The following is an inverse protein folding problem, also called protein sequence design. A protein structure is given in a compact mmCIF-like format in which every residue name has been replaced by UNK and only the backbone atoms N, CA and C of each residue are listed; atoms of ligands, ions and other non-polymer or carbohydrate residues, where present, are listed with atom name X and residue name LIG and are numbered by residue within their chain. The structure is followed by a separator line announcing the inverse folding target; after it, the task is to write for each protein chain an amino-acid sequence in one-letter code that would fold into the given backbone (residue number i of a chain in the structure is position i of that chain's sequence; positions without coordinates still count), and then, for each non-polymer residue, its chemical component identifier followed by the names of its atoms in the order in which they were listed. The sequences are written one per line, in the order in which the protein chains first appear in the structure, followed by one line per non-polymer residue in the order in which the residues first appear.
data_IF_795628737174
#
_entry.id   IF_795628737174
#
_cell.length_a   1.000
_cell.length_b   1.000
_cell.length_c   1.000
_cell.angle_alpha   90.00
_cell.angle_beta   90.00
_cell.angle_gamma   90.00
#
_symmetry.space_group_name_H-M   'P 1'
#
loop_
_entity.id
_entity.type
_entity.pdbx_description
1 polymer ?
#
# COMPACT_ATOMS: atom_id res chain seq x y z
N UNK A 1 -26.63 4.62 -9.79
CA UNK A 1 -26.38 3.93 -11.11
C UNK A 1 -26.61 2.91 -10.61
N UNK A 2 -26.56 1.85 -11.84
CA UNK A 2 -26.85 0.31 -11.64
C UNK A 2 -24.88 -0.49 -11.72
N UNK A 3 -25.58 -1.13 -10.33
CA UNK A 3 -24.44 -1.09 -10.21
C UNK A 3 -24.43 -2.91 -10.41
N UNK A 4 -23.93 -3.68 -10.98
CA UNK A 4 -23.76 -5.32 -11.30
C UNK A 4 -22.62 -5.55 -10.81
N UNK A 5 -22.60 -6.81 -9.63
CA UNK A 5 -21.56 -7.18 -9.68
C UNK A 5 -22.03 -9.29 -9.41
N UNK A 6 -21.05 -9.42 -8.62
CA UNK A 6 -21.45 -11.28 -8.47
C UNK A 6 -21.04 -11.33 -6.82
N UNK A 7 -21.61 -11.72 -6.00
CA UNK A 7 -21.71 -12.05 -4.29
C UNK A 7 -22.06 -12.83 -4.15
N UNK A 8 -21.18 -13.93 -3.51
CA UNK A 8 -20.53 -15.53 -3.21
C UNK A 8 -21.48 -16.68 -4.33
N UNK A 9 -21.67 -16.18 -5.51
CA UNK A 9 -21.63 -16.87 -6.62
C UNK A 9 -23.13 -16.78 -7.44
N UNK A 10 -23.81 -15.73 -6.80
CA UNK A 10 -24.85 -15.06 -7.00
C UNK A 10 -24.90 -13.53 -7.49
N UNK A 11 -25.47 -13.22 -8.91
CA UNK A 11 -25.21 -11.86 -9.35
C UNK A 11 -26.15 -10.99 -9.20
N UNK A 12 -25.81 -10.12 -8.86
CA UNK A 12 -26.34 -9.14 -8.28
C UNK A 12 -26.73 -7.63 -9.08
N UNK A 13 -28.19 -7.02 -9.15
CA UNK A 13 -27.89 -5.19 -9.76
C UNK A 13 -28.33 -4.94 -8.38
N UNK A 14 -27.81 -3.78 -8.49
CA UNK A 14 -28.03 -2.52 -7.25
C UNK A 14 -28.60 -1.41 -7.93
N UNK A 15 -29.10 -0.39 -7.19
CA UNK A 15 -29.65 0.71 -7.71
C UNK A 15 -29.23 1.29 -6.34
N UNK A 16 -28.03 2.02 -6.01
CA UNK A 16 -27.20 2.32 -4.83
C UNK A 16 -26.54 3.65 -4.94
N UNK A 17 -26.32 4.72 -4.06
CA UNK A 17 -25.15 5.81 -4.42
C UNK A 17 -23.95 4.88 -4.62
N UNK A 18 -22.97 5.59 -5.85
CA UNK A 18 -21.96 4.94 -6.49
C UNK A 18 -20.71 4.82 -5.28
N UNK A 19 -20.45 5.98 -4.09
CA UNK A 19 -19.63 6.34 -3.48
C UNK A 19 -20.04 5.55 -1.76
N UNK A 20 -21.23 5.16 -1.88
CA UNK A 20 -21.19 3.74 -0.80
C UNK A 20 -20.35 3.03 -0.61
N UNK A 21 -20.06 2.53 0.79
CA UNK A 21 -19.01 1.39 1.13
C UNK A 21 -19.84 0.02 1.00
N UNK A 22 -18.84 -0.78 0.21
CA UNK A 22 -18.94 -2.06 -0.14
C UNK A 22 -19.56 -2.74 1.58
N UNK A 23 -18.75 -2.34 2.35
CA UNK A 23 -19.75 -2.97 3.38
C UNK A 23 -21.05 -2.51 3.71
N UNK A 24 -21.53 -1.18 3.56
CA UNK A 24 -22.71 -1.09 4.12
C UNK A 24 -23.85 -1.67 3.14
N UNK A 25 -23.37 -1.80 1.52
CA UNK A 25 -24.06 -2.33 0.43
C UNK A 25 -24.23 -3.98 1.06
N UNK A 26 -23.39 -4.60 1.51
CA UNK A 26 -23.17 -6.06 1.80
C UNK A 26 -24.26 -5.72 3.18
N UNK A 27 -24.19 -5.31 3.62
CA UNK A 27 -24.82 -5.49 5.01
C UNK A 27 -26.45 -4.84 5.02
N UNK A 28 -26.69 -4.17 4.38
CA UNK A 28 -28.23 -3.19 4.67
C UNK A 28 -28.49 -3.54 3.61
N UNK A 29 -28.32 -3.63 2.21
CA UNK A 29 -28.95 -4.01 1.17
C UNK A 29 -29.35 -5.63 0.65
N UNK A 30 -28.12 -5.92 0.87
CA UNK A 30 -27.99 -7.49 0.61
C UNK A 30 -28.10 -8.51 1.84
N UNK A 31 -28.33 -8.21 2.83
CA UNK A 31 -28.50 -9.02 4.68
C UNK A 31 -27.48 -9.67 4.68
N UNK A 32 -25.76 -9.50 4.06
CA UNK A 32 -24.76 -10.24 4.54
C UNK A 32 -24.12 -9.82 5.41
N UNK A 33 -24.80 -10.28 6.89
CA UNK A 33 -24.28 -9.02 7.77
C UNK A 33 -23.34 -9.92 8.68
N UNK A 34 -22.50 -10.94 8.23
CA UNK A 34 -20.99 -11.62 8.77
C UNK A 34 -19.89 -10.67 8.57
N UNK A 35 -19.44 -10.05 7.72
CA UNK A 35 -18.88 -8.75 7.30
C UNK A 35 -19.28 -7.38 8.82
N UNK A 36 -18.23 -7.33 9.12
CA UNK A 36 -18.73 -6.37 10.22
C UNK A 36 -17.89 -4.46 10.12
N UNK A 37 -18.14 -4.03 10.67
CA UNK A 37 -17.68 -2.55 10.80
C UNK A 37 -17.45 -2.80 11.82
N UNK A 38 -16.06 -2.27 12.26
CA UNK A 38 -15.20 -2.20 13.41
C UNK A 38 -14.45 -0.89 13.45
N UNK A 39 -14.04 -0.26 12.38
CA UNK A 39 -12.85 0.65 12.56
C UNK A 39 -12.99 1.68 11.65
N UNK A 40 -14.04 1.55 10.71
CA UNK A 40 -14.00 2.25 9.03
C UNK A 40 -12.83 3.25 8.59
N UNK A 41 -11.94 2.72 9.12
CA UNK A 41 -10.38 2.94 8.25
C UNK A 41 -9.75 2.05 8.02
N UNK A 42 -9.86 0.54 7.33
CA UNK A 42 -8.86 -0.25 6.95
C UNK A 42 -7.99 -0.85 7.61
N UNK A 43 -7.92 -0.81 9.03
CA UNK A 43 -6.95 -0.64 10.23
C UNK A 43 -7.36 -2.26 10.95
N UNK A 44 -8.83 -2.29 11.03
CA UNK A 44 -9.12 -3.83 12.01
C UNK A 44 -9.32 -5.01 10.87
N UNK A 45 -9.52 -4.97 9.90
CA UNK A 45 -9.58 -6.02 9.14
C UNK A 45 -10.37 -7.25 9.28
N UNK A 46 -11.83 -6.87 10.38
CA UNK A 46 -13.48 -7.16 10.57
C UNK A 46 -14.26 -7.03 9.23
N UNK A 47 -14.03 -6.06 8.25
CA UNK A 47 -14.23 -5.59 7.22
C UNK A 47 -14.13 -6.39 5.85
N UNK A 48 -13.06 -7.88 6.30
CA UNK A 48 -12.36 -8.45 5.03
C UNK A 48 -13.03 -9.31 4.31
N UNK A 49 -12.90 -9.45 2.47
CA UNK A 49 -13.38 -9.84 2.17
C UNK A 49 -12.41 -10.60 1.45
N UNK A 50 -12.73 -11.74 0.11
CA UNK A 50 -12.01 -11.65 -1.16
C UNK A 50 -12.66 -10.91 -2.31
N UNK A 51 -12.02 -10.01 -3.55
CA UNK A 51 -12.41 -9.42 -4.63
C UNK A 51 -11.32 -10.17 -5.33
N UNK A 52 -12.55 -10.75 -6.22
CA UNK A 52 -11.67 -11.31 -7.46
C UNK A 52 -10.29 -13.03 -7.25
N UNK A 53 -10.30 -12.80 -5.86
CA UNK A 53 -9.56 -13.74 -5.22
C UNK A 53 -8.77 -12.52 -4.27
N UNK A 54 -8.88 -11.97 -4.28
CA UNK A 54 -7.65 -11.03 -3.70
C UNK A 54 -8.24 -10.24 -2.41
N UNK A 55 -7.99 -10.31 -1.27
CA UNK A 55 -8.34 -9.73 0.37
C UNK A 55 -8.02 -8.41 0.20
N UNK A 56 -9.59 -8.16 0.09
CA UNK A 56 -9.69 -6.85 0.66
C UNK A 56 -10.34 -5.63 1.46
N UNK A 57 -10.85 -4.53 1.99
CA UNK A 57 -11.61 -3.93 3.20
C UNK A 57 -12.55 -3.80 2.35
N UNK A 58 -13.73 -3.93 2.72
CA UNK A 58 -15.07 -3.59 2.42
C UNK A 58 -15.46 -2.19 2.67
N UNK A 59 -14.94 -2.07 3.61
CA UNK A 59 -14.98 -0.18 4.21
C UNK A 59 -14.13 0.27 3.45
N UNK A 60 -13.25 0.40 2.26
CA UNK A 60 -11.97 0.85 1.78
C UNK A 60 -13.12 1.28 0.81
N UNK A 61 -13.42 0.50 0.08
CA UNK A 61 -14.05 -0.07 -1.46
C UNK A 61 -15.31 0.51 -1.38
N UNK A 62 -15.53 2.27 -2.29
CA UNK A 62 -16.59 2.49 -3.19
C UNK A 62 -17.15 1.14 -4.07
N UNK A 63 -18.98 1.13 -3.71
CA UNK A 63 -19.31 0.04 -4.13
C UNK A 63 -19.09 0.12 -5.82
N UNK A 64 -19.21 1.74 -6.45
CA UNK A 64 -19.24 1.49 -8.08
C UNK A 64 -17.79 0.43 -8.21
N UNK A 65 -16.77 0.78 -7.19
CA UNK A 65 -15.56 -0.06 -7.97
C UNK A 65 -15.66 -1.78 -8.12
N UNK A 66 -16.83 -2.19 -7.37
CA UNK A 66 -16.81 -3.45 -7.41
C UNK A 66 -17.95 -3.82 -9.10
N UNK A 67 -18.00 -2.96 -9.39
CA UNK A 67 -19.04 -3.28 -10.71
C UNK A 67 -18.34 -4.27 -11.68
N UNK A 68 -18.78 -5.40 -11.88
CA UNK A 68 -18.32 -6.65 -12.59
C UNK A 68 -17.31 -7.44 -12.15
N UNK A 69 -17.12 -7.32 -10.35
CA UNK A 69 -16.19 -8.06 -10.01
C UNK A 69 -16.90 -9.21 -9.19
N UNK A 70 -16.43 -10.06 -8.46
CA UNK A 70 -16.74 -11.39 -7.89
C UNK A 70 -16.13 -10.95 -6.03
N UNK A 71 -16.87 -10.47 -5.16
CA UNK A 71 -16.89 -10.50 -3.89
C UNK A 71 -17.32 -11.55 -4.12
N UNK A 72 -16.51 -12.31 -2.74
CA UNK A 72 -17.02 -13.53 -1.55
C UNK A 72 -16.87 -13.09 -0.54
N UNK A 73 -17.60 -13.45 0.47
CA UNK A 73 -17.71 -12.94 2.16
C UNK A 73 -18.07 -14.19 2.51
N UNK A 74 -18.04 -14.13 4.34
CA UNK A 74 -17.70 -15.29 5.02
C UNK A 74 -18.67 -15.93 4.76
N UNK A 75 -20.10 -15.71 4.64
CA UNK A 75 -21.23 -16.40 3.88
C UNK A 75 -21.27 -17.32 2.82
N UNK A 76 -19.98 -16.46 2.14
CA UNK A 76 -19.81 -17.11 0.49
C UNK A 76 -18.98 -18.48 0.52
N UNK A 77 -18.36 -18.62 1.94
CA UNK A 77 -17.35 -19.54 2.25
C UNK A 77 -17.73 -21.22 2.76
N UNK A 78 -18.89 -20.92 3.43
CA UNK A 78 -19.53 -21.96 3.79
C UNK A 78 -20.60 -21.50 4.68
N UNK A 79 -21.84 -22.87 5.84
CA UNK A 79 -22.76 -22.67 6.67
C UNK A 79 -22.26 -23.40 8.05
N UNK A 80 -23.05 -23.71 8.71
CA UNK A 80 -22.94 -24.61 9.75
C UNK A 80 -23.13 -25.98 9.46
N UNK A 81 -23.77 -26.31 8.14
CA UNK A 81 -24.02 -27.76 7.81
C UNK A 81 -22.61 -27.71 7.10
N UNK A 82 -22.31 -27.06 6.20
CA UNK A 82 -21.22 -27.32 5.24
C UNK A 82 -19.87 -26.33 5.37
N UNK A 83 -19.48 -25.83 6.74
CA UNK A 83 -18.45 -25.10 6.72
C UNK A 83 -17.10 -25.67 5.92
N UNK A 84 -15.95 -24.14 5.37
CA UNK A 84 -15.36 -23.89 5.08
C UNK A 84 -14.59 -24.34 6.01
N UNK A 85 -13.17 -25.46 5.63
CA UNK A 85 -12.28 -25.86 6.50
C UNK A 85 -11.67 -24.63 7.46
N UNK A 86 -11.34 -23.48 6.78
CA UNK A 86 -10.79 -22.48 8.18
C UNK A 86 -12.14 -22.09 8.76
N UNK A 87 -13.22 -22.22 8.45
CA UNK A 87 -14.06 -22.04 9.86
C UNK A 87 -14.39 -22.93 10.62
N UNK A 88 -14.29 -24.28 10.64
CA UNK A 88 -14.16 -25.71 11.09
C UNK A 88 -12.74 -25.37 11.98
N UNK A 89 -11.61 -25.06 11.59
CA UNK A 89 -10.50 -25.09 12.16
C UNK A 89 -10.88 -23.98 13.48
N UNK A 90 -11.45 -22.70 13.25
CA UNK A 90 -11.26 -21.55 14.17
C UNK A 90 -12.20 -22.41 15.11
N UNK A 91 -13.35 -23.18 14.99
CA UNK A 91 -14.53 -23.59 16.14
C UNK A 91 -13.46 -24.57 17.50
N UNK A 92 -12.51 -25.81 16.33
CA UNK A 92 -11.98 -26.62 17.05
C UNK A 92 -11.09 -26.11 17.57
N UNK A 93 -9.98 -25.18 17.27
CA UNK A 93 -9.05 -25.09 17.69
C UNK A 93 -9.30 -23.61 18.80
N UNK A 94 -10.49 -23.36 19.22
CA UNK A 94 -11.27 -22.37 20.39
C UNK A 94 -10.46 -20.81 19.92
N UNK A 95 -10.56 -20.81 18.64
CA UNK A 95 -9.89 -19.42 18.06
C UNK A 95 -10.67 -18.27 17.97
N UNK A 96 -11.94 -18.63 18.76
CA UNK A 96 -13.46 -17.70 18.92
C UNK A 96 -13.72 -17.31 20.54
N UNK A 97 -13.79 -16.49 21.00
CA UNK A 97 -14.27 -15.71 22.07
C UNK A 97 -15.54 -14.57 21.66
N UNK A 98 -15.22 -13.55 21.33
CA UNK A 98 -16.56 -12.55 21.07
C UNK A 98 -16.92 -13.00 19.64
N UNK A 99 -16.13 -13.52 18.78
CA UNK A 99 -16.94 -13.72 17.44
C UNK A 99 -16.50 -12.54 16.40
N UNK A 100 -16.53 -11.14 17.05
CA UNK A 100 -16.95 -10.28 16.39
C UNK A 100 -15.60 -9.97 15.30
N UNK A 101 -14.68 -10.04 15.53
CA UNK A 101 -13.38 -10.74 14.69
C UNK A 101 -13.06 -11.84 13.43
N UNK A 102 -13.86 -12.69 14.02
CA UNK A 102 -13.69 -13.75 13.26
C UNK A 102 -14.06 -13.96 11.65
N UNK A 103 -15.10 -13.22 11.31
CA UNK A 103 -15.30 -13.44 10.06
C UNK A 103 -14.11 -12.87 9.18
N UNK A 104 -13.50 -11.73 9.88
CA UNK A 104 -12.26 -10.76 8.86
C UNK A 104 -10.96 -11.45 9.08
N UNK A 105 -11.00 -12.40 10.18
CA UNK A 105 -9.67 -13.49 10.59
C UNK A 105 -9.78 -14.68 9.72
N UNK A 106 -11.10 -14.88 9.63
CA UNK A 106 -11.34 -16.16 8.42
C UNK A 106 -11.12 -16.19 7.11
N UNK A 107 -11.57 -14.66 6.53
CA UNK A 107 -11.47 -14.41 5.02
C UNK A 107 -9.58 -14.23 5.11
N UNK A 108 -9.02 -13.44 5.39
CA UNK A 108 -7.94 -13.59 5.62
C UNK A 108 -7.32 -14.90 5.78
N UNK A 109 -7.15 -15.93 6.59
CA UNK A 109 -6.56 -16.96 6.56
C UNK A 109 -7.21 -17.86 5.49
N UNK A 110 -8.68 -18.08 4.75
CA UNK A 110 -8.61 -18.30 3.46
C UNK A 110 -8.14 -18.18 2.20
N UNK A 111 -8.08 -16.33 2.38
CA UNK A 111 -7.10 -16.23 0.90
C UNK A 111 -5.37 -16.53 1.11
N UNK A 112 -4.89 -16.66 2.16
CA UNK A 112 -3.61 -16.83 2.39
C UNK A 112 -3.30 -18.38 1.88
N UNK A 113 -4.42 -19.27 2.55
CA UNK A 113 -3.96 -20.37 1.98
C UNK A 113 -4.56 -20.88 0.53
N UNK A 114 -5.53 -20.23 -0.29
CA UNK A 114 -5.57 -20.03 -1.66
C UNK A 114 -4.59 -19.69 -2.33
N UNK A 115 -3.24 -18.94 -1.93
CA UNK A 115 -2.08 -18.36 -2.29
C UNK A 115 -0.84 -19.64 -1.77
N UNK A 116 -0.80 -20.24 -0.76
CA UNK A 116 0.28 -20.81 -0.23
C UNK A 116 -0.91 -21.84 0.65
N UNK A 117 -0.87 -23.07 0.37
CA UNK A 117 -1.47 -23.64 1.38
C UNK A 117 -0.78 -24.79 2.47
N UNK A 118 0.24 -24.42 2.41
CA UNK A 118 1.52 -25.00 3.17
C UNK A 118 1.81 -23.93 4.43
N UNK A 119 1.23 -23.18 4.90
CA UNK A 119 1.98 -21.36 5.20
C UNK A 119 3.11 -21.75 6.41
N UNK A 120 4.27 -20.78 6.37
CA UNK A 120 4.93 -20.91 7.61
C UNK A 120 4.39 -20.30 8.84
N UNK A 121 4.59 -20.83 10.08
CA UNK A 121 4.06 -19.32 11.25
C UNK A 121 4.31 -18.20 10.76
N UNK A 122 5.59 -17.64 10.17
CA UNK A 122 5.83 -16.26 9.49
C UNK A 122 5.15 -15.96 8.96
N UNK A 123 4.44 -16.47 7.90
CA UNK A 123 3.36 -16.13 6.66
C UNK A 123 2.43 -15.85 6.99
N UNK A 124 1.84 -16.64 8.19
CA UNK A 124 0.42 -16.57 8.74
C UNK A 124 0.23 -15.67 9.58
N UNK A 125 1.04 -14.90 10.36
CA UNK A 125 1.36 -13.86 11.18
C UNK A 125 1.25 -12.61 10.51
N UNK A 126 1.81 -12.97 8.80
CA UNK A 126 2.18 -11.62 8.07
C UNK A 126 0.71 -11.29 7.34
N UNK A 127 0.28 -12.55 6.56
CA UNK A 127 -1.12 -12.68 6.00
C UNK A 127 -2.56 -12.16 6.96
N UNK A 128 -2.28 -12.38 8.62
CA UNK A 128 -3.34 -12.12 9.35
C UNK A 128 -2.93 -10.43 10.27
N UNK A 129 -2.02 -9.75 9.82
CA UNK A 129 -1.06 -8.66 10.44
C UNK A 129 -2.28 -7.32 10.26
N UNK A 130 -2.96 -7.57 9.24
CA UNK A 130 -4.11 -6.09 9.42
C UNK A 130 -5.56 -6.42 10.08
N UNK A 131 -5.68 -7.87 10.80
CA UNK A 131 -6.51 -8.42 11.06
C UNK A 131 -6.46 -8.14 12.77
N UNK A 132 -7.59 -7.15 13.68
CA UNK A 132 -6.99 -6.76 14.56
C UNK A 132 -8.20 -7.68 15.87
N UNK A 133 -7.86 -8.95 17.03
CA UNK A 133 -8.47 -9.25 17.44
C UNK A 133 -8.00 -8.71 19.33
N UNK A 134 -8.78 -8.21 20.15
CA UNK A 134 -8.82 -8.10 21.29
C UNK A 134 -8.69 -8.96 22.54
N UNK A 135 -9.64 -10.39 22.23
CA UNK A 135 -9.82 -11.18 23.10
C UNK A 135 -8.53 -12.36 23.14
N UNK A 136 -8.51 -12.90 21.75
CA UNK A 136 -8.33 -14.05 21.45
C UNK A 136 -6.53 -14.28 21.95
N UNK A 137 -5.76 -13.72 22.18
CA UNK A 137 -4.36 -13.52 21.66
C UNK A 137 -3.07 -13.86 20.63
N UNK A 138 -4.16 -14.40 19.43
CA UNK A 138 -3.76 -14.89 18.26
C UNK A 138 -3.40 -16.22 18.05
N UNK A 139 -2.69 -16.81 19.73
CA UNK A 139 -1.69 -18.02 19.26
C UNK A 139 -2.84 -19.25 19.15
N UNK A 140 -4.11 -19.35 19.70
CA UNK A 140 -5.05 -20.34 18.62
C UNK A 140 -5.81 -20.10 17.20
N UNK A 141 -5.87 -18.79 16.69
CA UNK A 141 -5.75 -18.80 15.35
C UNK A 141 -4.64 -18.81 14.52
N UNK A 142 -3.52 -18.40 14.81
CA UNK A 142 -2.72 -19.26 14.35
C UNK A 142 -2.40 -20.90 13.94
N UNK A 143 -2.97 -21.52 14.96
CA UNK A 143 -2.86 -23.59 15.27
C UNK A 143 -4.12 -23.96 13.83
N UNK A 144 -5.75 -22.61 14.13
CA UNK A 144 -6.65 -22.87 13.57
C UNK A 144 -6.42 -22.94 12.19
N UNK A 145 -5.36 -21.80 11.75
CA UNK A 145 -4.56 -21.58 9.91
C UNK A 145 -4.04 -22.35 10.04
N UNK A 146 -3.00 -23.24 10.51
CA UNK A 146 -2.10 -24.64 10.49
C UNK A 146 -3.21 -26.31 10.40
N UNK A 147 -4.12 -26.17 10.75
CA UNK A 147 -4.83 -27.29 11.01
C UNK A 147 -5.70 -27.02 9.72
N UNK A 148 -6.46 -25.79 9.47
CA UNK A 148 -6.96 -26.06 8.04
C UNK A 148 -5.76 -26.65 6.78
N UNK A 149 -4.86 -25.64 6.74
CA UNK A 149 -3.49 -26.10 5.77
C UNK A 149 -3.44 -27.94 5.61
N UNK A 150 -3.96 -28.76 6.89
CA UNK A 150 -3.52 -30.10 6.69
C UNK A 150 -5.14 -30.20 6.06
N UNK A 151 -6.24 -29.64 5.86
CA UNK A 151 -7.60 -30.11 5.37
C UNK A 151 -7.75 -29.31 3.76
N UNK A 152 -6.79 -28.94 3.58
CA UNK A 152 -6.74 -28.08 1.98
C UNK A 152 -6.40 -29.29 1.40
N UNK A 153 -7.28 -29.65 0.58
CA UNK A 153 -7.30 -30.36 -0.91
C UNK A 153 -7.87 -29.22 -1.86
N UNK A 154 -7.56 -29.47 -3.17
CA UNK A 154 -7.84 -28.71 -3.98
C UNK A 154 -9.04 -27.96 -3.76
N UNK A 155 -8.94 -26.70 -3.02
CA UNK A 155 -9.88 -26.42 -2.99
C UNK A 155 -10.08 -25.46 -4.20
N UNK A 156 -11.73 -25.15 -4.41
CA UNK A 156 -11.98 -24.17 -5.46
C UNK A 156 -11.47 -22.62 -5.20
N UNK A 157 -10.07 -22.20 -5.72
CA UNK A 157 -9.68 -20.88 -5.12
C UNK A 157 -10.93 -20.10 -5.79
N UNK A 158 -10.86 -18.85 -5.31
CA UNK A 158 -11.96 -17.85 -5.71
C UNK A 158 -11.19 -17.78 -7.17
N UNK A 159 -12.04 -17.30 -8.16
CA UNK A 159 -11.57 -17.56 -9.31
C UNK A 159 -11.34 -15.76 -9.66
N UNK A 160 -10.29 -15.38 -10.59
CA UNK A 160 -10.29 -14.00 -10.47
C UNK A 160 -12.16 -13.70 -11.39
N UNK A 161 -12.40 -12.34 -11.42
CA UNK A 161 -13.60 -11.65 -11.59
C UNK A 161 -13.71 -11.71 -13.74
N UNK A 162 -14.92 -11.29 -14.49
CA UNK A 162 -14.43 -11.57 -15.86
C UNK A 162 -14.70 -9.76 -15.45
N UNK A 163 -13.13 -9.58 -15.93
CA UNK A 163 -12.68 -8.06 -16.35
C UNK A 163 -13.88 -7.32 -17.19
N UNK A 164 -14.86 -7.63 -17.90
CA UNK A 164 -15.47 -7.49 -19.36
C UNK A 164 -16.84 -7.34 -18.85
N UNK A 165 -17.46 -6.30 -17.90
CA UNK A 165 -18.28 -5.10 -17.78
C UNK A 165 -18.31 -4.10 -18.12
N UNK A 166 -19.37 -3.51 -19.19
CA UNK A 166 -18.83 -2.10 -19.47
C UNK A 166 -19.44 -1.27 -18.32
N UNK A 167 -18.53 0.17 -18.02
CA UNK A 167 -18.77 0.63 -17.39
C UNK A 167 -20.17 1.23 -16.76
N UNK A 168 -20.31 1.23 -15.95
CA UNK A 168 -22.40 1.49 -15.48
C UNK A 168 -22.48 3.26 -16.51
N UNK A 169 -23.55 3.31 -16.80
CA UNK A 169 -24.19 4.37 -16.63
C UNK A 169 -23.90 5.32 -15.99
N UNK A 170 -23.64 6.62 -15.81
CA UNK A 170 -23.55 7.40 -14.99
C UNK A 170 -25.35 7.77 -14.23
N UNK A 171 -25.21 8.03 -12.74
CA UNK A 171 -26.39 8.19 -12.34
C UNK A 171 -27.36 10.14 -13.02
N UNK A 172 -28.26 10.15 -13.17
CA UNK A 172 -28.64 11.59 -13.03
C UNK A 172 -28.90 11.99 -11.76
N UNK A 173 -28.91 13.31 -11.20
CA UNK A 173 -29.41 13.72 -9.76
C UNK A 173 -28.08 14.13 -8.90
N UNK A 174 -28.25 14.69 -7.67
CA UNK A 174 -27.22 15.20 -6.81
C UNK A 174 -26.14 13.41 -6.60
N UNK A 175 -26.28 12.90 -7.06
CA UNK A 175 -24.99 12.00 -6.53
C UNK A 175 -23.65 11.92 -7.17
N UNK A 176 -22.78 11.52 -6.86
CA UNK A 176 -21.23 11.96 -6.95
C UNK A 176 -21.13 11.35 -8.70
N UNK A 177 -20.89 12.11 -9.60
CA UNK A 177 -20.52 11.48 -10.79
C UNK A 177 -19.54 10.99 -10.92
N UNK A 178 -19.16 9.53 -11.59
CA UNK A 178 -17.72 8.83 -11.44
C UNK A 178 -17.57 9.05 -12.92
N UNK A 179 -16.21 9.03 -13.32
CA UNK A 179 -15.98 8.44 -14.82
C UNK A 179 -15.13 7.44 -14.14
N UNK A 180 -15.30 6.53 -15.26
CA UNK A 180 -14.80 5.23 -15.29
C UNK A 180 -14.08 5.18 -16.98
N UNK A 181 -13.20 5.92 -17.03
CA UNK A 181 -12.18 5.94 -18.60
C UNK A 181 -11.74 4.66 -19.15
N UNK A 182 -12.04 4.47 -20.07
CA UNK A 182 -11.45 3.02 -21.11
C UNK A 182 -9.92 3.24 -21.19
N UNK A 183 -9.66 4.80 -21.26
CA UNK A 183 -8.11 4.91 -21.85
C UNK A 183 -7.38 5.64 -21.21
N UNK A 184 -5.76 6.31 -21.08
CA UNK A 184 -5.52 7.51 -20.60
C UNK A 184 -5.66 8.81 -21.44
N UNK A 185 -6.46 8.65 -22.47
CA UNK A 185 -6.48 9.96 -23.31
C UNK A 185 -8.20 10.50 -22.79
N UNK A 186 -8.75 9.29 -22.46
CA UNK A 186 -9.79 9.62 -22.11
C UNK A 186 -10.01 10.20 -20.75
N UNK A 187 -9.10 9.79 -19.59
CA UNK A 187 -9.19 10.48 -18.27
C UNK A 187 -8.50 11.51 -18.46
N UNK A 188 -7.50 12.15 -18.96
CA UNK A 188 -6.39 13.42 -19.53
C UNK A 188 -8.14 14.52 -20.14
N UNK A 189 -8.81 13.79 -20.72
CA UNK A 189 -10.08 14.67 -21.31
C UNK A 189 -11.33 14.90 -20.34
N UNK A 190 -11.50 14.08 -18.99
CA UNK A 190 -11.82 14.52 -18.07
C UNK A 190 -11.28 15.71 -17.35
N UNK A 191 -10.01 15.66 -16.73
CA UNK A 191 -9.22 16.47 -16.29
C UNK A 191 -8.90 17.79 -17.07
N UNK A 192 -8.78 17.71 -17.96
CA UNK A 192 -9.09 18.77 -19.00
C UNK A 192 -10.03 19.71 -18.94
N UNK A 193 -11.60 19.12 -18.75
CA UNK A 193 -12.79 19.64 -18.94
C UNK A 193 -12.73 20.41 -17.12
N UNK A 194 -12.63 19.48 -16.09
CA UNK A 194 -12.94 20.15 -14.98
C UNK A 194 -11.92 19.65 -13.85
N UNK A 195 -10.78 20.11 -14.04
CA UNK A 195 -9.70 19.73 -13.52
C UNK A 195 -9.83 20.14 -11.66
N UNK A 196 -10.76 21.09 -11.90
CA UNK A 196 -10.87 21.95 -10.28
C UNK A 196 -11.57 21.10 -9.55
N UNK A 197 -12.26 19.85 -9.77
CA UNK A 197 -13.63 19.66 -9.78
C UNK A 197 -13.60 18.47 -9.50
N UNK A 198 -12.59 17.60 -9.82
CA UNK A 198 -12.38 15.79 -10.27
C UNK A 198 -11.26 15.29 -8.66
N UNK A 199 -11.95 14.66 -8.29
CA UNK A 199 -11.38 14.02 -7.11
C UNK A 199 -10.62 12.60 -7.74
N UNK A 200 -9.47 12.32 -8.52
CA UNK A 200 -8.49 11.01 -9.07
C UNK A 200 -8.72 9.94 -7.90
N UNK A 201 -9.26 9.14 -8.06
CA UNK A 201 -9.15 7.64 -7.39
C UNK A 201 -8.71 6.60 -7.95
N UNK A 202 -7.66 6.12 -7.21
CA UNK A 202 -7.53 4.17 -7.67
C UNK A 202 -7.55 3.49 -6.58
N UNK A 203 -6.66 2.92 -5.74
CA UNK A 203 -7.05 2.22 -4.40
C UNK A 203 -8.12 2.40 -3.25
N UNK A 204 -8.74 3.88 -3.77
CA UNK A 204 -9.39 4.37 -2.73
C UNK A 204 -9.08 4.64 -0.51
N UNK A 205 -7.98 3.49 -0.78
CA UNK A 205 -7.87 3.64 0.83
C UNK A 205 -7.49 4.66 1.48
N UNK A 206 -6.95 5.86 0.90
CA UNK A 206 -7.08 7.16 1.35
C UNK A 206 -8.40 7.83 1.72
N UNK A 207 -9.09 8.17 0.61
CA UNK A 207 -9.99 9.06 0.11
C UNK A 207 -11.24 8.29 1.30
N UNK A 208 -11.61 7.00 1.01
CA UNK A 208 -12.26 6.28 1.33
C UNK A 208 -12.52 6.77 3.56
N UNK A 209 -11.00 6.62 4.10
CA UNK A 209 -10.71 7.40 5.23
C UNK A 209 -11.26 8.79 5.31
N UNK A 210 -11.02 9.16 4.73
CA UNK A 210 -11.32 11.11 4.31
C UNK A 210 -13.13 11.02 4.41
N UNK A 211 -13.75 10.43 3.83
CA UNK A 211 -15.44 10.23 3.55
C UNK A 211 -15.55 9.64 4.75
N UNK A 212 -15.27 8.62 5.61
CA UNK A 212 -15.44 8.36 6.62
C UNK A 212 -15.46 9.55 7.97
N UNK A 213 -14.25 9.77 7.47
CA UNK A 213 -14.33 11.26 8.59
C UNK A 213 -15.29 12.45 8.72
N UNK A 214 -16.01 12.00 7.52
CA UNK A 214 -16.46 13.16 6.87
C UNK A 214 -15.67 14.58 6.42
N UNK A 215 -14.56 14.04 6.05
CA UNK A 215 -13.66 15.23 5.75
C UNK A 215 -13.66 15.67 3.59
N UNK A 216 -13.54 14.68 3.42
CA UNK A 216 -14.02 14.56 1.93
C UNK A 216 -15.35 14.31 1.28
N UNK A 217 -16.15 14.87 0.57
CA UNK A 217 -17.53 14.30 -0.38
C UNK A 217 -17.44 14.86 -1.82
N UNK A 218 -16.46 14.21 -2.08
CA UNK A 218 -16.12 14.25 -3.73
C UNK A 218 -17.96 14.64 -4.68
N UNK A 219 -17.59 15.14 -5.28
CA UNK A 219 -19.05 15.66 -5.97
C UNK A 219 -18.47 14.51 -8.22
N UNK A 220 -17.20 14.79 -8.15
CA UNK A 220 -16.67 14.85 -9.64
C UNK A 220 -15.80 13.29 -9.18
N UNK A 221 -15.61 12.26 -9.55
CA UNK A 221 -14.81 10.87 -9.09
C UNK A 221 -14.01 10.83 -10.50
N UNK A 222 -13.11 10.88 -11.01
CA UNK A 222 -12.13 9.89 -12.06
C UNK A 222 -11.32 8.76 -11.37
N UNK A 223 -11.99 7.53 -11.79
CA UNK A 223 -11.21 6.32 -11.25
C UNK A 223 -10.62 5.73 -12.72
N UNK A 224 -9.17 5.45 -11.91
CA UNK A 224 -8.04 5.37 -12.77
C UNK A 224 -7.56 3.99 -12.54
N UNK A 225 -7.70 2.97 -12.19
CA UNK A 225 -7.80 1.83 -11.20
C UNK A 225 -7.25 0.96 -12.38
N UNK A 226 -7.89 0.96 -13.51
CA UNK A 226 -8.73 -0.02 -14.25
C UNK A 226 -7.60 0.43 -15.85
N UNK A 227 -6.80 1.28 -15.65
CA UNK A 227 -6.53 1.81 -17.20
C UNK A 227 -5.13 1.12 -16.79
N UNK A 228 -5.32 0.25 -18.30
CA UNK A 228 -4.42 -0.57 -18.44
C UNK A 228 -2.92 0.12 -18.50
N UNK A 229 -2.70 1.69 -19.07
CA UNK A 229 -1.76 2.41 -19.38
C UNK A 229 -0.73 2.99 -17.94
N UNK A 230 -1.64 2.58 -16.85
CA UNK A 230 -1.15 2.93 -15.49
C UNK A 230 -0.93 1.82 -15.31
N UNK A 231 -1.09 0.73 -15.63
CA UNK A 231 -0.11 -0.58 -14.61
C UNK A 231 1.28 -1.50 -14.91
N UNK A 232 1.83 -2.41 -14.57
CA UNK A 232 2.50 -2.88 -14.95
C UNK A 232 4.10 -2.93 -14.51
N UNK A 233 5.11 -3.01 -14.22
CA UNK A 233 6.46 -3.31 -14.21
C UNK A 233 7.37 -3.78 -15.02
N UNK A 234 8.25 -2.73 -15.69
CA UNK A 234 8.85 -3.42 -16.90
C UNK A 234 10.53 -3.19 -17.11
N UNK A 235 11.06 -3.54 -17.87
CA UNK A 235 12.43 -2.74 -17.37
C UNK A 235 12.75 -2.15 -18.83
N UNK A 236 12.92 -0.69 -19.25
CA UNK A 236 12.83 -0.08 -20.48
C UNK A 236 13.92 0.93 -20.09
N UNK A 237 15.31 0.97 -21.23
CA UNK A 237 16.31 1.95 -21.05
C UNK A 237 17.18 2.38 -19.57
N UNK A 238 17.50 1.10 -19.46
CA UNK A 238 18.30 1.01 -17.68
C UNK A 238 16.91 1.61 -16.95
N UNK A 239 16.09 1.69 -16.88
CA UNK A 239 15.25 2.14 -15.90
C UNK A 239 14.02 1.05 -15.55
N UNK A 240 13.98 0.66 -14.75
CA UNK A 240 12.57 0.38 -13.91
C UNK A 240 11.19 1.00 -13.86
N UNK A 241 10.33 0.96 -15.28
CA UNK A 241 9.33 1.53 -15.16
C UNK A 241 8.06 0.74 -14.53
N UNK A 242 7.59 1.71 -13.27
CA UNK A 242 6.36 1.25 -12.56
C UNK A 242 5.17 1.89 -12.98
N UNK A 243 4.12 1.47 -13.65
CA UNK A 243 2.78 2.02 -13.89
C UNK A 243 2.05 2.78 -12.61
N UNK A 244 1.65 4.08 -12.42
CA UNK A 244 0.64 4.77 -11.17
C UNK A 244 -0.18 3.94 -10.34
N UNK A 245 -0.71 3.12 -10.89
CA UNK A 245 -1.55 1.89 -10.51
C UNK A 245 -1.25 0.45 -10.09
N UNK A 246 0.07 0.46 -9.97
CA UNK A 246 0.82 -0.71 -9.45
C UNK A 246 0.36 -0.67 -8.01
N UNK A 247 -0.21 -1.86 -7.78
CA UNK A 247 -0.50 -1.97 -6.15
C UNK A 247 0.80 -2.14 -5.29
N UNK A 248 1.18 -2.11 -4.40
CA UNK A 248 1.94 -2.89 -2.90
C UNK A 248 1.96 -3.99 -3.11
N UNK A 249 1.44 -4.87 -3.06
CA UNK A 249 1.05 -6.47 -3.46
C UNK A 249 1.82 -6.28 -4.52
N UNK A 250 1.90 -6.38 -5.93
CA UNK A 250 2.12 -6.20 -7.38
C UNK A 250 3.87 -5.82 -6.95
N UNK A 251 4.28 -4.80 -6.74
CA UNK A 251 5.66 -4.08 -6.14
C UNK A 251 6.57 -5.13 -5.42
N UNK A 252 5.63 -5.88 -4.39
CA UNK A 252 6.66 -6.34 -3.29
C UNK A 252 7.23 -8.12 -3.98
N UNK A 253 5.67 -8.59 -5.08
CA UNK A 253 6.02 -10.00 -6.07
C UNK A 253 6.70 -9.90 -7.06
N UNK A 254 7.02 -8.70 -7.45
CA UNK A 254 7.55 -7.86 -8.92
C UNK A 254 8.92 -8.99 -8.74
N UNK A 255 9.58 -9.89 -9.22
CA UNK A 255 11.04 -10.05 -9.35
C UNK A 255 12.14 -8.79 -9.71
N UNK A 256 11.58 -8.42 -10.45
CA UNK A 256 12.07 -7.19 -10.64
C UNK A 256 12.16 -6.52 -10.25
N UNK A 257 11.08 -5.79 -9.05
CA UNK A 257 11.54 -4.93 -8.19
C UNK A 257 12.55 -5.84 -6.77
N UNK A 258 12.44 -7.15 -6.74
CA UNK A 258 12.96 -7.34 -5.81
C UNK A 258 14.61 -8.14 -5.99
N UNK A 259 14.99 -7.64 -7.73
CA UNK A 259 16.35 -8.01 -7.55
C UNK A 259 17.04 -6.44 -7.97
N UNK A 260 16.30 -5.19 -8.48
CA UNK A 260 17.40 -3.96 -8.95
C UNK A 260 16.58 -3.51 -7.90
N UNK A 261 15.55 -3.03 -7.19
CA UNK A 261 15.08 -2.38 -6.45
C UNK A 261 14.72 -2.85 -4.65
N UNK A 262 15.66 -3.34 -4.22
CA UNK A 262 15.40 -3.99 -2.91
C UNK A 262 14.51 -3.51 -1.65
N UNK A 263 14.91 -2.11 -1.65
CA UNK A 263 14.79 -1.41 -0.75
C UNK A 263 13.10 -0.71 -0.82
N UNK A 264 12.71 -0.69 -2.48
CA UNK A 264 11.31 -0.30 -2.75
C UNK A 264 10.56 -1.70 -2.37
N UNK A 265 11.24 -2.71 -2.62
CA UNK A 265 10.56 -3.90 -2.19
C UNK A 265 10.27 -4.28 -0.56
N UNK A 266 11.51 -3.51 0.24
CA UNK A 266 10.82 -3.91 1.58
C UNK A 266 10.41 -2.62 2.21
N UNK A 267 10.03 -1.55 1.64
CA UNK A 267 9.07 -0.71 2.35
C UNK A 267 7.43 -1.36 1.36
N UNK A 268 7.82 -1.55 0.78
CA UNK A 268 5.81 -2.44 -0.10
C UNK A 268 5.46 -3.22 0.90
N UNK A 269 6.45 -4.13 1.81
CA UNK A 269 6.14 -5.28 2.25
C UNK A 269 5.51 -4.48 4.14
N UNK A 270 5.89 -3.04 4.29
CA UNK A 270 5.93 -2.27 5.58
C UNK A 270 4.66 -0.94 5.48
N UNK A 271 4.01 -0.75 3.75
CA UNK A 271 3.11 -0.34 3.97
C UNK A 271 1.45 -0.75 4.23
N UNK A 272 0.99 -0.30 5.66
CA UNK A 272 -0.23 -1.24 5.69
C UNK A 272 0.09 -2.66 6.13
N UNK A 273 -1.25 -3.53 5.70
CA UNK A 273 -1.24 -4.68 5.59
C UNK A 273 -2.22 -5.12 4.31
N UNK A 274 -2.22 -6.55 4.33
CA UNK A 274 -2.22 -7.67 2.98
C UNK A 274 -3.56 -6.67 2.24
N UNK A 275 -4.63 -6.67 2.60
CA UNK A 275 -5.96 -5.84 2.42
C UNK A 275 -5.76 -4.33 1.62
N UNK A 276 -5.33 -3.70 2.90
CA UNK A 276 -4.67 -2.43 2.18
C UNK A 276 -3.91 -2.32 0.98
N UNK A 277 -2.48 -3.35 1.02
CA UNK A 277 -1.62 -3.15 0.35
C UNK A 277 -1.83 -3.83 -0.86
N UNK A 278 -3.75 -4.81 -0.86
CA UNK A 278 -3.98 -4.91 -2.73
C UNK A 278 -4.87 -4.46 -3.39
N UNK A 279 -4.70 -2.95 -2.39
CA UNK A 279 -6.11 -1.64 -3.38
C UNK A 279 -4.94 -0.61 -3.66
N UNK A 280 -4.20 -0.16 -2.45
CA UNK A 280 -3.14 0.88 -2.10
C UNK A 280 -1.99 0.99 -3.24
N UNK A 281 -2.01 2.08 -4.67
CA UNK A 281 -0.93 1.97 -5.63
C UNK A 281 0.00 3.08 -4.81
N UNK A 282 1.01 2.57 -6.43
CA UNK A 282 2.32 3.57 -5.76
C UNK A 282 2.14 4.88 -6.35
N UNK A 283 1.40 5.34 -7.33
CA UNK A 283 1.32 6.69 -7.74
C UNK A 283 0.14 6.96 -6.50
N UNK A 284 -0.98 6.61 -6.17
CA UNK A 284 -2.07 7.06 -5.35
C UNK A 284 -1.17 7.47 -3.84
N UNK A 285 -0.29 6.64 -3.37
CA UNK A 285 0.89 7.04 -2.46
C UNK A 285 1.59 8.23 -2.29
N UNK A 286 2.47 8.31 -3.72
CA UNK A 286 2.84 9.58 -4.07
C UNK A 286 2.12 10.75 -3.98
N UNK A 287 0.96 10.60 -4.66
CA UNK A 287 0.14 11.78 -4.89
C UNK A 287 -0.42 12.61 -3.55
N UNK A 288 -0.45 11.77 -2.50
CA UNK A 288 -1.33 11.70 -1.60
C UNK A 288 0.22 12.80 -0.26
N UNK A 289 1.05 12.96 -0.81
CA UNK A 289 1.97 13.51 -0.04
C UNK A 289 1.93 13.71 1.36
N UNK A 290 1.80 12.46 1.36
CA UNK A 290 1.80 11.97 3.42
C UNK A 290 3.24 12.07 3.97
N UNK A 291 3.96 12.90 4.66
CA UNK A 291 5.55 12.76 5.13
C UNK A 291 5.74 11.34 5.57
N UNK A 292 4.87 10.70 6.02
CA UNK A 292 4.96 9.46 6.69
C UNK A 292 4.65 8.04 5.72
N UNK A 293 5.31 8.18 4.34
CA UNK A 293 4.89 7.46 2.95
C UNK A 293 6.24 6.60 3.15
N UNK A 294 6.00 5.46 3.25
CA UNK A 294 7.01 4.41 3.59
C UNK A 294 7.52 4.38 2.35
N UNK A 295 7.02 4.13 1.15
CA UNK A 295 7.33 4.23 -0.55
C UNK A 295 7.89 5.39 -1.20
N UNK A 296 8.10 6.63 -0.64
CA UNK A 296 8.48 7.77 -0.98
C UNK A 296 9.99 7.99 -1.02
N UNK A 297 10.67 7.58 0.24
CA UNK A 297 12.10 7.39 0.92
C UNK A 297 12.49 6.60 -0.33
N UNK A 298 12.68 5.30 -0.83
CA UNK A 298 12.98 4.71 -1.89
C UNK A 298 13.16 5.56 -2.95
N UNK A 299 12.05 6.12 -3.42
CA UNK A 299 12.15 6.76 -4.93
C UNK A 299 13.23 7.49 -4.50
N UNK A 300 13.36 8.26 -3.79
CA UNK A 300 13.93 9.16 -3.54
C UNK A 300 15.71 9.11 -3.47
N UNK A 301 16.18 8.02 -2.59
CA UNK A 301 17.14 7.50 -2.70
C UNK A 301 17.31 6.92 -3.80
N UNK A 302 16.63 6.66 -4.59
CA UNK A 302 17.15 5.67 -6.00
C UNK A 302 17.02 6.91 -7.02
N UNK A 303 16.82 8.03 -7.23
CA UNK A 303 16.90 9.12 -8.22
C UNK A 303 15.95 8.63 -9.22
N UNK A 304 14.60 8.26 -8.77
CA UNK A 304 13.25 8.36 -9.39
C UNK A 304 13.22 9.60 -10.38
N UNK A 305 11.99 9.03 -11.23
CA UNK A 305 11.33 10.27 -11.76
C UNK A 305 9.91 9.86 -12.30
N UNK A 306 9.46 10.89 -11.62
CA UNK A 306 7.66 10.67 -11.56
C UNK A 306 7.50 11.76 -13.16
N UNK A 307 6.70 10.20 -13.95
CA UNK A 307 5.82 11.22 -15.18
C UNK A 307 4.73 10.97 -15.14
N UNK A 308 4.74 12.65 -15.43
CA UNK A 308 2.75 13.12 -15.48
C UNK A 308 2.81 13.82 -16.77
N UNK A 309 1.39 13.33 -17.35
CA UNK A 309 0.84 13.62 -18.23
C UNK A 309 0.01 14.90 -18.16
N UNK A 310 -0.71 15.42 -19.30
CA UNK A 310 -2.20 15.88 -19.32
C UNK A 310 -1.85 16.11 -21.07
N UNK A 311 -3.61 16.58 -21.41
CA UNK A 311 -3.83 16.93 -23.24
C UNK A 311 -2.73 17.79 -23.79
N UNK A 312 -1.83 18.30 -23.05
CA UNK A 312 -0.92 19.15 -23.55
C UNK A 312 0.22 18.61 -23.95
N UNK A 313 0.70 17.05 -23.53
CA UNK A 313 2.10 16.68 -23.57
C UNK A 313 2.15 15.83 -21.82
N UNK A 314 3.36 15.10 -21.98
CA UNK A 314 4.00 14.61 -20.28
C UNK A 314 5.34 15.53 -20.52
N UNK A 315 5.32 15.26 -19.12
CA UNK A 315 6.69 15.72 -18.60
C UNK A 315 7.48 15.11 -17.36
N UNK A 316 8.37 15.23 -17.10
CA UNK A 316 9.35 14.14 -16.09
C UNK A 316 9.77 14.99 -15.08
N UNK A 317 9.34 14.43 -13.46
CA UNK A 317 10.12 15.69 -12.51
C UNK A 317 10.48 14.75 -11.64
N UNK A 318 12.37 14.96 -11.00
CA UNK A 318 12.31 14.33 -9.98
C UNK A 318 11.76 14.08 -9.14
N UNK A 319 12.10 13.14 -8.11
CA UNK A 319 11.28 12.34 -7.27
C UNK A 319 11.28 13.13 -5.87
N UNK A 320 12.94 14.07 -5.61
CA UNK A 320 13.19 15.15 -4.65
C UNK A 320 12.78 16.32 -4.98
N UNK A 321 12.23 16.63 -5.88
CA UNK A 321 11.42 18.02 -6.47
C UNK A 321 10.03 17.75 -6.29
N UNK A 322 9.38 16.36 -6.42
CA UNK A 322 7.91 16.26 -6.61
C UNK A 322 7.10 16.98 -5.49
N UNK A 323 7.91 16.54 -4.19
CA UNK A 323 7.24 17.08 -2.92
C UNK A 323 7.17 18.29 -2.61
N UNK A 324 6.12 19.10 -2.84
CA UNK A 324 6.82 20.76 -2.36
C UNK A 324 6.52 21.21 -1.07
N UNK A 325 5.64 20.91 -0.65
CA UNK A 325 4.86 21.36 1.08
C UNK A 325 4.48 19.70 1.57
N UNK A 326 3.63 19.98 2.81
CA UNK A 326 3.28 18.93 3.09
C UNK A 326 1.81 19.23 2.17
N UNK A 327 1.24 18.01 1.96
CA UNK A 327 0.24 17.92 1.08
C UNK A 327 0.12 18.40 -0.46
N UNK A 328 1.32 18.87 -0.98
CA UNK A 328 1.78 19.40 -2.10
C UNK A 328 2.43 18.92 -3.08
N UNK A 329 2.20 18.66 -3.81
CA UNK A 329 2.83 18.26 -5.50
C UNK A 329 3.26 19.38 -5.90
N UNK A 330 4.36 18.90 -7.27
CA UNK A 330 4.39 19.61 -8.28
C UNK A 330 3.75 19.33 -9.43
N UNK A 331 2.56 18.97 -9.33
CA UNK A 331 1.20 18.58 -10.06
C UNK A 331 0.02 19.74 -10.73
N UNK A 332 0.14 19.91 -11.93
CA UNK A 332 -0.91 21.08 -12.21
C UNK A 332 -2.26 20.37 -12.09
N UNK A 333 -3.48 20.96 -12.09
CA UNK A 333 -4.77 20.36 -11.66
C UNK A 333 -5.41 19.43 -13.22
N UNK A 334 -5.16 19.54 -14.35
CA UNK A 334 -4.83 18.92 -15.52
C UNK A 334 -3.91 17.59 -15.49
N UNK A 335 -2.83 17.31 -14.98
CA UNK A 335 -1.88 16.48 -14.82
C UNK A 335 -2.18 15.13 -14.07
N UNK A 336 -1.68 14.23 -14.59
CA UNK A 336 -2.03 12.85 -14.06
C UNK A 336 -0.45 12.13 -14.14
N UNK A 337 -0.43 11.71 -13.01
CA UNK A 337 0.83 10.89 -12.64
C UNK A 337 0.54 9.76 -13.29
N UNK A 338 1.51 8.61 -14.34
CA UNK A 338 1.33 7.97 -15.54
C UNK A 338 2.44 6.63 -14.38
N UNK A 339 3.78 6.66 -14.40
CA UNK A 339 4.71 6.13 -14.50
C UNK A 339 5.56 6.48 -13.53
N UNK A 340 6.34 5.91 -12.52
CA UNK A 340 7.64 6.45 -11.87
C UNK A 340 8.69 5.54 -12.09
N UNK A 341 9.44 6.43 -13.11
CA UNK A 341 11.25 5.39 -13.64
C UNK A 341 11.73 5.73 -12.55
N UNK A 342 12.41 4.00 -12.26
CA UNK A 342 13.62 4.55 -11.47
C UNK A 342 15.00 3.50 -12.00
N UNK A 343 15.87 4.64 -12.13
CA UNK A 343 17.36 3.96 -13.00
C UNK A 343 17.93 2.78 -12.11
N UNK A 344 18.35 1.52 -12.55
CA UNK A 344 19.32 0.42 -12.51
C UNK A 344 20.26 0.94 -12.26
N UNK A 345 20.53 0.06 -10.74
CA UNK A 345 21.92 0.63 -10.61
C UNK A 345 23.38 0.16 -11.35
N UNK A 346 24.20 0.33 -11.90
CA UNK A 346 24.87 -0.35 -12.77
C UNK A 346 25.97 -0.87 -12.11
N UNK A 347 26.31 -0.84 -10.51
CA UNK A 347 27.06 -1.99 -9.63
C UNK A 347 26.48 -2.22 -8.73
N UNK A 348 26.30 -3.28 -8.32
CA UNK A 348 25.85 -3.57 -6.90
C UNK A 348 26.42 -3.20 -5.82
N UNK A 349 25.60 -2.24 -5.39
CA UNK A 349 25.13 -0.96 -4.11
C UNK A 349 24.25 -1.81 -3.39
N UNK A 350 24.92 -1.89 -2.01
CA UNK A 350 23.68 -2.14 -1.00
C UNK A 350 23.06 -1.24 -0.86
N UNK A 351 21.51 -1.58 -1.02
CA UNK A 351 19.85 -0.69 -0.67
C UNK A 351 19.92 -1.18 0.89
N UNK A 352 18.70 -0.37 1.53
CA UNK A 352 18.28 -0.90 2.49
C UNK A 352 16.95 0.06 3.01
N UNK A 353 16.03 -0.09 3.24
CA UNK A 353 14.95 0.27 3.83
C UNK A 353 14.34 -0.03 5.47
N UNK A 354 14.31 1.30 6.06
CA UNK A 354 13.99 0.47 7.66
C UNK A 354 12.36 1.91 8.22
N UNK A 355 12.03 1.22 9.12
CA UNK A 355 11.11 1.95 9.62
C UNK A 355 10.75 1.55 10.89
N UNK A 356 11.03 2.96 11.82
CA UNK A 356 10.23 2.98 13.52
C UNK A 356 8.58 3.25 13.28
N UNK A 357 8.05 2.52 13.62
CA UNK A 357 7.14 2.64 13.90
C UNK A 357 6.45 2.05 15.39
N UNK A 358 4.84 2.37 15.97
CA UNK A 358 4.42 2.03 17.38
C UNK A 358 4.58 0.36 17.24
N UNK A 359 4.58 -0.52 16.40
CA UNK A 359 4.05 -1.54 16.39
C UNK A 359 4.83 -2.26 14.74
N UNK A 360 4.78 -3.33 14.63
CA UNK A 360 6.02 -3.84 13.30
C UNK A 360 5.12 -3.82 12.16
N UNK A 361 3.86 -4.00 12.32
CA UNK A 361 2.86 -3.89 10.76
C UNK A 361 1.70 -3.19 11.05
N UNK A 362 0.82 -2.72 10.30
CA UNK A 362 -0.06 -2.11 10.26
C UNK A 362 0.16 -0.47 11.18
N UNK A 363 1.55 0.58 10.99
CA UNK A 363 1.63 1.65 11.56
C UNK A 363 1.66 2.64 10.82
N UNK A 364 2.17 3.85 11.13
CA UNK A 364 2.14 4.81 10.52
C UNK A 364 3.63 5.07 10.93
N UNK A 365 4.71 5.26 9.54
CA UNK A 365 5.92 5.60 10.30
C UNK A 365 6.36 7.03 11.05
N UNK A 366 6.99 6.73 12.62
CA UNK A 366 7.34 7.76 13.19
C UNK A 366 8.96 8.28 13.08
N UNK A 367 9.75 7.25 11.96
CA UNK A 367 10.69 7.30 11.22
C UNK A 367 10.79 6.65 10.37
N UNK A 368 11.24 6.64 8.62
CA UNK A 368 11.03 6.24 7.89
C UNK A 368 12.69 6.69 7.26
N UNK A 369 13.58 5.82 7.08
CA UNK A 369 14.80 5.95 6.12
C UNK A 369 15.05 5.13 4.74
N UNK A 370 15.54 5.52 3.94
CA UNK A 370 15.78 4.73 2.59
C UNK A 370 17.43 4.69 2.52
N UNK A 371 18.09 3.95 2.56
CA UNK A 371 19.57 4.36 1.97
C UNK A 371 20.04 3.29 0.72
N UNK A 372 20.84 4.33 -0.30
CA UNK A 372 21.62 3.61 -0.93
C UNK A 372 23.12 4.13 -1.23
N UNK A 373 24.28 2.43 -1.17
CA UNK A 373 25.71 2.87 -1.28
C UNK A 373 26.04 2.04 -1.45
N UNK A 374 27.76 2.18 -2.36
CA UNK A 374 28.66 1.37 -2.06
C UNK A 374 29.91 1.47 -1.64
N UNK A 375 31.02 0.58 -1.61
CA UNK A 375 32.21 0.58 -1.51
C UNK A 375 33.03 0.57 -3.21
N UNK A 376 34.13 1.49 -2.91
CA UNK A 376 34.69 1.17 -4.45
C UNK A 376 35.98 0.23 -4.01
N UNK A 377 37.12 -0.11 -4.84
CA UNK A 377 38.07 -0.67 -4.28
C UNK A 377 38.97 -0.57 -3.39
N UNK A 378 38.67 0.81 -2.92
CA UNK A 378 39.61 0.96 -1.56
C UNK A 378 38.94 1.02 -0.39
N UNK A 379 37.82 0.70 -0.34
CA UNK A 379 36.94 0.73 0.73
C UNK A 379 36.04 2.57 1.02
N UNK A 380 36.25 3.17 -0.13
CA UNK A 380 35.32 4.55 0.15
C UNK A 380 34.04 3.94 -0.57
N UNK A 381 33.43 4.98 0.51
CA UNK A 381 31.78 5.23 0.07
C UNK A 381 31.50 5.89 -0.82
N UNK A 382 30.74 5.49 -1.88
CA UNK A 382 30.29 5.95 -3.26
C UNK A 382 28.72 5.76 -3.49
N UNK A 383 28.41 7.12 -4.18
CA UNK A 383 27.00 6.91 -4.52
C UNK A 383 26.01 6.67 -3.27
N UNK A 384 26.52 7.48 -2.34
CA UNK A 384 25.83 7.26 -1.13
C UNK A 384 23.94 8.30 -1.15
N UNK A 385 23.15 7.97 -1.19
CA UNK A 385 21.71 8.48 -0.80
C UNK A 385 21.20 7.91 0.63
N UNK A 386 20.78 8.94 1.17
CA UNK A 386 19.83 9.06 2.42
C UNK A 386 18.32 9.77 2.53
N UNK A 387 17.49 8.95 2.26
CA UNK A 387 16.45 9.90 2.42
C UNK A 387 15.54 9.09 3.41
N UNK A 388 15.06 10.16 4.19
CA UNK A 388 14.57 10.50 5.60
C UNK A 388 12.86 10.73 6.03
N UNK A 389 11.84 9.96 6.07
CA UNK A 389 10.73 10.70 6.09
C UNK A 389 9.90 10.55 7.67
N UNK A 390 9.11 11.06 7.78
CA UNK A 390 8.25 11.36 9.05
C UNK A 390 8.92 12.94 10.14
N UNK A 391 10.42 13.17 9.03
CA UNK A 391 11.01 14.14 9.69
C UNK A 391 11.02 15.71 9.08
N UNK A 392 10.41 15.83 8.77
CA UNK A 392 9.98 17.36 8.06
C UNK A 392 9.19 17.24 7.38
N UNK A 393 8.29 18.35 6.58
CA UNK A 393 6.71 18.12 6.17
C UNK A 393 6.95 17.23 4.57
N UNK A 394 8.01 17.49 4.36
CA UNK A 394 8.24 16.11 3.33
C UNK A 394 9.09 15.23 3.06
N UNK A 395 9.91 14.58 2.36
CA UNK A 395 10.69 13.47 2.31
C UNK A 395 11.70 14.31 2.45
N UNK A 396 13.18 14.28 2.84
CA UNK A 396 14.16 15.11 3.24
C UNK A 396 15.51 14.03 2.34
N UNK A 397 15.99 14.68 1.49
CA UNK A 397 17.54 13.85 1.17
C UNK A 397 18.22 14.60 2.38
N UNK A 398 19.23 13.50 2.91
CA UNK A 398 19.89 14.06 3.76
C UNK A 398 21.54 15.27 3.32
N UNK A 399 21.55 15.98 2.83
CA UNK A 399 22.26 16.66 1.95
C UNK A 399 23.78 16.26 2.75
N UNK A 400 23.70 17.23 3.83
CA UNK A 400 24.67 17.27 4.67
C UNK A 400 25.44 16.22 4.81
N UNK A 401 24.82 15.00 5.37
CA UNK A 401 25.41 13.45 5.72
C UNK A 401 25.77 13.16 4.38
N UNK A 402 24.91 13.10 3.38
CA UNK A 402 25.62 12.48 2.30
C UNK A 402 26.77 13.05 1.54
N UNK A 403 26.91 14.12 1.54
CA UNK A 403 28.05 15.07 0.91
C UNK A 403 29.31 14.36 2.15
N UNK A 404 29.00 14.65 3.22
CA UNK A 404 29.97 14.30 4.10
C UNK A 404 30.40 12.86 3.96
N UNK A 405 29.76 11.78 3.98
CA UNK A 405 29.74 10.71 3.70
C UNK A 405 30.80 10.33 2.64
N UNK A 406 30.26 10.65 1.36
CA UNK A 406 31.17 10.87 -0.35
C UNK A 406 32.16 10.56 0.06
N UNK A 407 33.61 9.60 -0.61
CA UNK A 407 34.52 9.26 -0.83
C UNK A 407 35.18 8.87 0.88
N UNK A 408 34.19 8.86 1.95
CA UNK A 408 35.29 8.58 2.95
C UNK A 408 35.45 7.10 3.10
N UNK A 409 36.36 6.52 3.52
CA UNK A 409 37.12 5.59 3.92
C UNK A 409 36.42 4.57 4.81
N UNK A 410 36.23 3.60 4.73
CA UNK A 410 34.99 2.69 5.90
C UNK A 410 36.18 1.62 6.26
N UNK A 411 37.43 1.84 6.92
CA UNK A 411 37.83 0.47 7.48
C UNK A 411 37.17 0.11 8.60
N UNK A 412 37.58 -1.20 9.26
CA UNK A 412 37.11 -1.70 10.43
C UNK A 412 37.26 -1.08 11.77
N UNK A 413 38.47 -0.16 11.66
CA UNK A 413 38.60 0.41 13.02
C UNK A 413 38.06 1.90 13.34
N UNK A 414 37.89 2.06 12.10
CA UNK A 414 36.91 3.26 11.70
C UNK A 414 35.45 3.79 11.51
N UNK A 415 34.89 2.33 11.39
CA UNK A 415 33.13 2.58 10.77
C UNK A 415 32.42 2.86 12.34
N UNK A 416 33.02 2.06 13.39
CA UNK A 416 32.46 2.84 14.61
C UNK A 416 32.11 4.29 14.58
N UNK A 417 33.38 5.28 14.56
CA UNK A 417 33.27 6.41 14.86
C UNK A 417 32.37 7.15 13.60
N UNK A 418 32.61 6.89 11.99
CA UNK A 418 32.35 7.42 11.05
C UNK A 418 30.99 6.95 11.13
N UNK A 419 30.30 5.69 11.64
CA UNK A 419 29.07 5.77 12.19
C UNK A 419 28.14 6.81 13.09
N UNK A 420 29.05 6.91 14.20
CA UNK A 420 28.33 7.86 15.14
C UNK A 420 27.92 9.23 14.70
N UNK A 421 29.73 9.87 14.32
CA UNK A 421 29.63 11.08 13.17
C UNK A 421 28.18 11.11 12.15
N UNK A 422 28.30 10.42 11.67
CA UNK A 422 26.76 10.64 10.49
C UNK A 422 25.51 10.35 10.78
N UNK A 423 25.84 9.86 11.96
CA UNK A 423 24.05 9.66 13.22
C UNK A 423 24.01 11.45 13.64
N UNK A 424 25.08 11.60 14.40
CA UNK A 424 25.04 13.02 14.77
C UNK A 424 24.81 13.88 14.24
N UNK A 425 25.35 13.83 12.49
CA UNK A 425 25.00 14.95 11.45
C UNK A 425 23.57 14.82 10.97
N UNK A 426 22.51 13.70 10.79
CA UNK A 426 21.97 13.29 10.09
C UNK A 426 20.65 13.70 11.41
N UNK A 427 20.67 13.56 12.91
CA UNK A 427 20.36 13.79 14.13
C UNK A 427 20.10 15.56 14.03
N UNK A 428 20.76 16.10 13.09
CA UNK A 428 20.77 17.55 13.29
C UNK A 428 20.06 17.98 11.89
N UNK A 429 20.14 17.67 10.63
CA UNK A 429 19.68 18.12 9.61
C UNK A 429 18.38 17.70 9.41
N UNK A 430 17.61 17.15 10.26
CA UNK A 430 15.99 16.61 10.26
C UNK A 430 15.27 18.11 11.11
N UNK A 431 14.48 18.16 10.61
CA UNK A 431 13.69 19.27 11.68
C UNK A 431 12.21 18.81 11.26
N UNK A 432 11.72 17.54 12.32
CA UNK A 432 10.80 17.02 12.85
C UNK A 432 10.13 18.23 13.69
N UNK A 433 8.55 17.89 14.19
CA UNK A 433 7.90 18.45 14.92
C UNK A 433 7.18 17.21 16.38
N UNK A 434 6.89 18.00 17.41
CA UNK A 434 6.30 17.38 18.53
C UNK A 434 4.91 16.77 17.82
N UNK A 435 4.20 15.29 17.79
CA UNK A 435 2.73 15.45 17.46
C UNK A 435 2.28 14.23 18.02
N UNK A 436 1.14 13.52 18.01
CA UNK A 436 0.77 12.47 18.73
C UNK A 436 1.27 10.97 18.18
N UNK A 437 2.52 11.25 17.66
CA UNK A 437 3.03 9.99 17.15
C UNK A 437 4.08 9.65 17.38
N UNK A 438 5.15 11.11 17.56
CA UNK A 438 6.01 11.24 18.17
C UNK A 438 6.84 12.21 18.59
N UNK A 439 7.36 12.62 19.45
CA UNK A 439 8.88 13.53 19.96
C UNK A 439 9.83 14.15 19.22
N UNK A 440 10.18 15.42 18.76
CA UNK A 440 11.23 15.64 18.20
C UNK A 440 12.54 14.94 18.42
N UNK A 441 12.73 14.89 19.74
CA UNK A 441 13.93 14.25 20.41
C UNK A 441 13.99 13.09 20.04
N UNK A 442 12.84 12.32 19.96
CA UNK A 442 12.80 10.74 19.34
C UNK A 442 12.86 10.52 17.86
N UNK A 443 12.50 11.42 17.08
CA UNK A 443 12.50 11.49 15.57
C UNK A 443 14.28 11.82 15.24
N UNK A 444 14.34 12.62 15.42
CA UNK A 444 16.31 12.77 15.57
C UNK A 444 17.18 11.50 16.14
N UNK A 445 17.36 10.89 17.32
CA UNK A 445 18.00 10.02 17.83
C UNK A 445 17.77 9.34 16.91
N UNK A 446 16.35 8.45 16.38
CA UNK A 446 16.15 7.57 15.99
C UNK A 446 16.41 7.61 14.45
N UNK A 447 16.57 8.72 13.44
CA UNK A 447 17.03 9.06 12.47
C UNK A 447 18.81 8.82 12.30
N UNK A 448 19.22 9.20 13.02
CA UNK A 448 20.77 9.48 13.42
C UNK A 448 21.43 7.28 13.26
N UNK A 449 20.03 6.68 14.13
CA UNK A 449 20.60 5.44 14.65
C UNK A 449 20.28 4.55 13.18
N UNK A 450 19.39 5.01 12.58
CA UNK A 450 18.58 4.27 11.32
C UNK A 450 20.51 4.51 10.26
N UNK A 451 20.62 5.64 10.26
CA UNK A 451 21.69 6.11 9.03
C UNK A 451 22.99 4.99 9.80
N UNK A 452 23.52 5.21 11.27
CA UNK A 452 24.41 3.92 12.18
C UNK A 452 24.60 2.88 11.21
N UNK A 453 22.98 2.38 11.77
CA UNK A 453 22.69 0.89 11.40
C UNK A 453 22.96 0.83 9.88
N UNK A 454 22.60 1.78 9.05
CA UNK A 454 23.00 1.19 7.59
C UNK A 454 24.53 1.16 7.33
N UNK A 455 25.32 1.81 7.83
CA UNK A 455 26.88 2.37 7.56
C UNK A 455 27.33 0.57 8.06
N UNK A 456 26.96 0.36 9.58
CA UNK A 456 27.27 -1.02 9.87
C UNK A 456 26.90 -1.94 9.26
N UNK A 457 26.03 -2.06 7.99
CA UNK A 457 25.96 -3.19 7.09
C UNK A 457 27.13 -3.70 6.06
N UNK A 458 28.33 -2.52 5.67
CA UNK A 458 29.32 -2.31 5.36
C UNK A 458 30.74 -2.76 6.12
N UNK A 459 29.89 -3.23 7.23
CA UNK A 459 31.07 -4.27 7.74
C UNK A 459 31.80 -5.56 7.26
N UNK A 460 33.01 -5.81 7.12
CA UNK A 460 32.95 -7.00 6.62
C UNK A 460 32.48 -8.65 6.91
#
# INVERSE_FOLDING_TARGET
MKIVLTVNGERRALDVQPLRRLLDVLREDLGLTGTKEGCGEGECGACAVQVDGRLLNACQMPVYQAHGRRVVTVEGLGDPAAPDPVQEAFVTEGAVQCGFCTPGLVMASRALLDENPAPTDHEIRTALAGNLCRCTGYGRVVEAVKRAALQADETDAVPPGEESVAPPAPSPGDAAVVHLPASLDAALAVLAESADEVTVVAGATDLSVLMHLGLSRPRVVLDVSRLPELRGIELADDRVVIGAAVTYTELMRSPLIGGELPALAEAARLVGAPAVQNAGTLGGNLVNASPGADAVPPLLALDAVVRVASRGGAREIPADAFHLDYRVCDLEPDELVVSIAVPVPHDRMRQAFYKAGTRRAQSIARVNLACRGRLDKRNRLRDVRLAAGSVAPTTLLLRETMAWLEGRQLTPQGLADTAREAAALAAREVSPIDDVRSTVAYRRTVTGNLVARFLRTFAP
#
